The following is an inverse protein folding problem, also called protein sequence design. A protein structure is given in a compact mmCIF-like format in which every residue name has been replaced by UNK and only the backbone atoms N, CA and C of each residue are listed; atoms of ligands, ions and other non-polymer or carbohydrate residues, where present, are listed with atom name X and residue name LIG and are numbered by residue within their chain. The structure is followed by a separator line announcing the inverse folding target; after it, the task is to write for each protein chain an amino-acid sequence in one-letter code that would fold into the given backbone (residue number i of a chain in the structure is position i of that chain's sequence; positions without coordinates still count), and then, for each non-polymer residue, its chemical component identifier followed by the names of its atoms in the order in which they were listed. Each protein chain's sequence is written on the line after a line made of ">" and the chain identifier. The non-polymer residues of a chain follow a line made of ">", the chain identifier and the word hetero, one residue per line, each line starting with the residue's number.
data_IF_336531106748
#
_entry.id   IF_336531106748
#
_cell.length_a   1.000
_cell.length_b   1.000
_cell.length_c   1.000
_cell.angle_alpha   90.00
_cell.angle_beta   90.00
_cell.angle_gamma   90.00
#
_symmetry.space_group_name_H-M   'P 1'
#
loop_
_entity.id
_entity.type
_entity.pdbx_description
1 polymer ?
#
# COMPACT_ATOMS: atom_id res chain seq x y z
N UNK A 1 -14.46 -6.56 -13.36
CA UNK A 1 -14.06 -5.89 -12.58
C UNK A 1 -13.88 -4.53 -12.65
N UNK A 2 -15.06 -3.31 -12.83
CA UNK A 2 -14.60 -1.90 -13.22
C UNK A 2 -14.28 -1.19 -12.51
N UNK A 3 -13.07 -0.81 -11.82
CA UNK A 3 -12.40 -0.37 -10.91
C UNK A 3 -12.78 0.96 -10.94
N UNK A 4 -13.90 1.61 -10.26
CA UNK A 4 -13.98 3.32 -10.54
C UNK A 4 -12.78 3.75 -9.44
N UNK A 5 -12.35 4.96 -10.57
CA UNK A 5 -11.87 5.78 -9.78
C UNK A 5 -11.39 6.95 -8.55
N UNK A 6 -12.17 6.05 -7.63
CA UNK A 6 -12.28 6.72 -6.16
C UNK A 6 -10.58 7.51 -5.99
N UNK A 7 -10.45 8.63 -6.39
CA UNK A 7 -9.48 9.35 -5.59
C UNK A 7 -9.43 9.28 -4.09
N UNK A 8 -9.12 8.34 -3.83
CA UNK A 8 -8.81 8.47 -2.02
C UNK A 8 -7.98 9.27 -1.68
N UNK A 9 -7.70 9.78 -0.47
CA UNK A 9 -7.03 10.41 0.16
C UNK A 9 -5.79 9.20 0.39
N UNK A 10 -4.70 8.79 -0.46
CA UNK A 10 -3.80 8.13 -0.03
C UNK A 10 -3.13 8.19 0.90
N UNK A 11 -2.79 7.74 1.79
CA UNK A 11 -1.79 7.95 2.95
C UNK A 11 -0.56 7.51 2.91
N UNK A 12 -0.18 7.29 1.38
CA UNK A 12 1.31 6.80 1.06
C UNK A 12 2.53 7.94 1.46
N UNK A 13 3.27 7.81 2.34
CA UNK A 13 5.01 8.39 2.17
C UNK A 13 5.08 8.77 1.03
N UNK A 14 5.06 7.97 -0.22
CA UNK A 14 5.63 8.12 -1.32
C UNK A 14 4.87 8.92 -2.43
N UNK A 15 4.84 10.18 -1.97
CA UNK A 15 3.95 11.35 -2.61
C UNK A 15 4.51 11.25 -4.04
N UNK A 16 5.59 10.91 -4.06
CA UNK A 16 6.11 10.84 -6.26
C UNK A 16 5.74 10.01 -7.11
N UNK A 17 5.15 8.99 -6.39
CA UNK A 17 4.57 8.08 -7.10
C UNK A 17 3.07 8.66 -8.19
N UNK A 18 3.68 8.05 -9.46
CA UNK A 18 2.77 7.74 -10.55
C UNK A 18 1.12 7.50 -10.40
N UNK A 19 1.45 6.70 -9.07
CA UNK A 19 -0.30 5.58 -8.59
C UNK A 19 -0.39 6.59 -7.79
N UNK A 20 0.26 7.57 -7.02
CA UNK A 20 -0.62 7.78 -6.02
C UNK A 20 -2.31 7.80 -5.65
N UNK A 21 -3.11 7.92 -4.79
CA UNK A 21 -4.30 7.90 -5.24
C UNK A 21 -5.18 7.13 -6.11
N UNK A 22 -4.31 6.44 -6.79
CA UNK A 22 -4.77 5.68 -8.12
C UNK A 22 -5.06 3.93 -7.31
N UNK A 23 -6.38 3.63 -6.40
CA UNK A 23 -5.79 2.47 -5.71
C UNK A 23 -6.04 1.21 -6.55
N UNK A 24 -6.57 0.91 -7.55
CA UNK A 24 -6.66 -0.25 -8.64
C UNK A 24 -5.37 -0.28 -9.39
N UNK A 25 -4.80 0.63 -9.44
CA UNK A 25 -3.54 0.88 -10.31
C UNK A 25 -2.54 0.38 -9.51
N UNK A 26 -2.23 0.89 -8.45
CA UNK A 26 -1.68 0.51 -7.38
C UNK A 26 -1.96 -0.64 -6.48
N UNK A 27 -2.77 -1.08 -6.27
CA UNK A 27 -2.84 -2.55 -6.21
C UNK A 27 -2.63 -3.60 -7.01
N UNK A 28 -2.80 -3.30 -8.58
CA UNK A 28 -2.81 -4.29 -9.76
C UNK A 28 -0.90 -4.00 -9.33
N UNK A 29 -0.38 -3.04 -9.17
CA UNK A 29 1.39 -3.15 -9.42
C UNK A 29 1.71 -3.95 -8.34
N UNK A 30 1.63 -3.38 -7.05
CA UNK A 30 2.49 -4.38 -6.03
C UNK A 30 1.74 -5.63 -6.09
N UNK A 31 0.59 -5.70 -6.26
CA UNK A 31 0.48 -7.50 -6.58
C UNK A 31 1.19 -8.24 -7.17
N UNK A 32 1.12 -7.86 -8.69
CA UNK A 32 2.10 -8.54 -9.41
C UNK A 32 3.56 -8.54 -9.08
N UNK A 33 3.75 -8.12 -8.33
CA UNK A 33 5.43 -8.30 -7.40
C UNK A 33 5.23 -8.43 -6.27
N UNK A 34 4.17 -9.55 -5.77
CA UNK A 34 4.18 -9.82 -4.28
C UNK A 34 4.43 -8.95 -3.76
N UNK A 35 3.87 -7.93 -3.43
CA UNK A 35 4.28 -6.41 -2.29
C UNK A 35 2.82 -6.04 -2.13
N UNK A 36 2.72 -5.92 -0.96
CA UNK A 36 1.27 -5.00 -0.65
C UNK A 36 1.61 -3.22 -0.94
N UNK A 37 0.42 -2.65 -0.97
CA UNK A 37 0.54 -1.00 -1.12
C UNK A 37 1.00 -0.54 0.51
N UNK A 38 1.49 0.58 0.59
CA UNK A 38 1.81 0.90 1.28
C UNK A 38 1.12 1.86 2.51
N UNK A 39 0.15 2.27 1.89
CA UNK A 39 -1.30 2.75 2.60
C UNK A 39 -2.32 1.95 3.48
N UNK A 40 -1.65 0.42 3.13
CA UNK A 40 -1.95 -0.77 3.87
C UNK A 40 -1.13 -0.95 5.51
N UNK A 41 -0.47 -0.64 5.23
CA UNK A 41 0.74 -0.56 6.53
C UNK A 41 0.24 0.65 7.60
N UNK A 42 0.61 0.03 8.83
CA UNK A 42 0.81 1.36 9.85
C UNK A 42 1.62 2.31 9.49
N UNK A 43 1.86 3.78 10.25
CA UNK A 43 2.61 4.58 9.93
C UNK A 43 4.24 3.99 10.46
N UNK A 44 4.07 3.14 11.24
CA UNK A 44 5.53 2.67 11.52
C UNK A 44 5.76 1.74 10.93
N UNK A 45 5.08 0.66 10.14
CA UNK A 45 5.37 0.08 8.92
C UNK A 45 6.01 0.41 7.69
N UNK A 46 4.64 1.42 7.36
CA UNK A 46 4.87 2.05 5.74
C UNK A 46 6.02 2.40 6.23
N UNK A 47 7.09 3.18 6.93
CA UNK A 47 8.52 3.68 6.86
C UNK A 47 9.56 2.93 7.09
N UNK A 48 9.59 1.09 7.17
CA UNK A 48 10.70 0.93 6.79
C UNK A 48 10.49 0.24 5.30
N UNK A 49 9.70 1.06 4.74
CA UNK A 49 9.58 0.51 3.07
C UNK A 49 9.73 -0.83 2.49
N UNK A 50 9.89 -2.02 3.54
CA UNK A 50 9.45 -3.24 3.05
C UNK A 50 7.84 -3.88 3.03
N UNK A 51 7.97 -3.78 1.72
CA UNK A 51 6.51 -4.32 0.76
C UNK A 51 6.22 -5.66 0.96
N UNK A 52 6.51 -5.88 1.74
CA UNK A 52 6.50 -7.72 1.60
C UNK A 52 5.07 -7.88 2.47
N UNK A 53 4.64 -9.18 1.91
CA UNK A 53 3.56 -9.40 2.76
C UNK A 53 3.90 -10.19 3.72
N UNK A 54 4.72 -10.42 4.01
CA UNK A 54 5.34 -10.97 5.99
C UNK A 54 5.77 -9.54 6.74
N UNK A 55 5.82 -8.42 5.82
CA UNK A 55 6.42 -7.67 6.63
C UNK A 55 4.78 -6.73 7.48
N UNK A 56 3.90 -6.78 6.10
CA UNK A 56 2.34 -6.46 6.55
C UNK A 56 1.71 -7.23 7.30
N UNK A 57 2.25 -8.77 7.30
CA UNK A 57 1.48 -9.56 8.84
C UNK A 57 2.15 -9.43 9.73
N UNK A 58 3.17 -8.85 9.97
CA UNK A 58 4.28 -8.10 11.14
C UNK A 58 3.40 -6.79 11.62
N UNK A 59 3.01 -6.43 10.86
CA UNK A 59 2.70 -4.96 11.48
C UNK A 59 1.10 -4.87 11.58
N UNK A 60 0.44 -5.99 10.93
CA UNK A 60 -0.70 -6.60 11.50
C UNK A 60 -0.66 -6.62 13.01
N UNK A 61 -0.11 -7.43 13.41
CA UNK A 61 0.19 -8.48 14.51
C UNK A 61 0.82 -7.11 15.77
N UNK A 62 1.48 -6.73 15.03
CA UNK A 62 2.16 -5.68 16.55
C UNK A 62 1.11 -4.54 16.81
N UNK A 63 -0.15 -4.18 15.78
CA UNK A 63 -0.91 -2.95 15.47
C UNK A 63 -2.26 -3.50 16.57
N UNK A 64 -2.20 -4.98 17.16
CA UNK A 64 -3.34 -5.50 18.02
C UNK A 64 -2.83 -5.23 19.71
#
# INVERSE_FOLDING_TARGET
>A
MACNYNTINCPCTYASCSRHGKCCECVAYHRKRGEAPGCLFSKSGERTYDRSIENLYRDYKKSC
#
